data_IF_518667530385
#
_entry.id   IF_518667530385
#
_cell.length_a   1.000
_cell.length_b   1.000
_cell.length_c   1.000
_cell.angle_alpha   90.00
_cell.angle_beta   90.00
_cell.angle_gamma   90.00
#
_symmetry.space_group_name_H-M   'P 1'
#
loop_
_entity.id
_entity.type
_entity.pdbx_description
1 polymer ?
#
# COMPACT_ATOMS: atom_id res chain seq x y z
N UNK A 1 -1.30 41.83 -14.67
CA UNK A 1 -2.54 40.93 -13.69
C UNK A 1 -3.01 39.78 -14.38
N UNK A 2 -1.35 38.66 -14.32
CA UNK A 2 -1.68 37.34 -15.51
C UNK A 2 -2.76 36.74 -14.27
N UNK A 3 -4.32 36.63 -15.01
CA UNK A 3 -5.06 35.17 -14.45
C UNK A 3 -4.47 34.26 -15.50
N UNK A 4 -3.60 33.17 -14.01
CA UNK A 4 -3.66 32.08 -14.43
C UNK A 4 -4.48 31.34 -14.76
N UNK A 5 -4.64 30.72 -15.73
CA UNK A 5 -5.78 29.68 -16.15
C UNK A 5 -5.77 28.62 -15.26
N UNK A 6 -6.76 28.30 -14.70
CA UNK A 6 -7.01 27.01 -13.84
C UNK A 6 -6.90 25.51 -14.50
N UNK A 7 -6.96 25.67 -15.91
CA UNK A 7 -6.33 24.93 -16.47
C UNK A 7 -4.80 23.82 -16.63
N UNK A 8 -3.88 24.99 -16.26
CA UNK A 8 -2.87 24.61 -16.19
C UNK A 8 -2.14 23.87 -14.63
N UNK A 9 -3.03 24.07 -14.11
CA UNK A 9 -2.73 22.94 -13.09
C UNK A 9 -2.92 21.53 -12.85
N UNK A 10 -3.90 21.18 -14.14
CA UNK A 10 -4.01 19.90 -14.48
C UNK A 10 -3.22 19.14 -15.20
N UNK A 11 -2.19 19.65 -15.81
CA UNK A 11 -1.10 18.90 -16.64
C UNK A 11 0.46 18.59 -15.71
N UNK A 12 0.28 17.65 -14.33
CA UNK A 12 1.32 16.95 -14.23
C UNK A 12 0.50 15.43 -14.02
N UNK A 13 -0.43 15.26 -14.64
CA UNK A 13 -0.34 13.76 -14.91
C UNK A 13 0.54 12.76 -15.36
N UNK A 14 1.31 12.52 -14.34
CA UNK A 14 2.39 11.55 -14.67
C UNK A 14 3.20 11.88 -13.56
N UNK A 15 3.20 11.64 -12.15
CA UNK A 15 3.68 11.02 -11.13
C UNK A 15 2.15 10.79 -10.37
N UNK A 16 1.83 9.42 -10.19
CA UNK A 16 0.87 9.47 -9.11
C UNK A 16 2.23 9.76 -7.88
N UNK A 17 1.24 10.75 -6.78
CA UNK A 17 2.25 10.83 -5.76
C UNK A 17 2.32 9.72 -4.78
N UNK A 18 3.33 8.92 -4.91
CA UNK A 18 3.54 7.87 -4.06
C UNK A 18 3.07 7.80 -2.71
N UNK A 19 2.06 7.75 -2.67
CA UNK A 19 1.26 7.83 -1.07
C UNK A 19 2.24 6.87 0.00
N UNK A 20 3.07 7.36 0.70
CA UNK A 20 4.06 6.99 1.76
C UNK A 20 3.23 5.65 2.20
N UNK A 21 1.95 6.27 3.27
CA UNK A 21 1.15 5.69 3.43
C UNK A 21 -0.58 5.81 3.26
N UNK A 22 -1.62 5.35 3.22
CA UNK A 22 -2.78 5.67 2.84
C UNK A 22 -3.09 6.12 4.18
N UNK A 23 -4.96 7.51 3.77
CA UNK A 23 -5.25 7.61 5.36
C UNK A 23 -6.01 6.52 6.07
N UNK A 24 -5.90 6.90 7.03
CA UNK A 24 -6.27 6.10 8.04
C UNK A 24 -8.13 5.74 7.92
N UNK A 25 -9.05 6.10 7.04
CA UNK A 25 -9.96 5.96 6.58
C UNK A 25 -9.71 4.78 5.23
N UNK A 26 -9.60 4.87 4.45
CA UNK A 26 -8.47 4.04 3.46
C UNK A 26 -8.15 2.96 3.82
N UNK A 27 -7.29 2.82 4.93
CA UNK A 27 -6.65 1.64 5.72
C UNK A 27 -8.32 0.43 6.13
N UNK A 28 -8.78 1.54 6.99
CA UNK A 28 -10.04 0.63 7.36
C UNK A 28 -10.96 0.19 6.59
N UNK A 29 -11.36 1.01 5.40
CA UNK A 29 -12.29 0.36 4.39
C UNK A 29 -11.93 -0.38 3.33
N UNK A 30 -10.61 -0.07 2.67
CA UNK A 30 -9.71 -1.72 2.00
C UNK A 30 -9.41 -2.62 2.75
N UNK A 31 -9.01 -2.65 3.91
CA UNK A 31 -8.85 -3.80 5.10
C UNK A 31 -10.26 -4.45 5.04
N UNK A 32 -11.54 -3.91 5.27
CA UNK A 32 -12.75 -4.46 5.37
C UNK A 32 -13.56 -5.25 4.10
N UNK A 33 -13.02 -4.42 3.45
CA UNK A 33 -13.30 -4.98 2.09
C UNK A 33 -12.53 -6.14 1.87
N UNK A 34 -11.25 -6.10 1.56
CA UNK A 34 -10.02 -7.53 1.43
C UNK A 34 -10.89 -8.70 2.11
N UNK A 35 -11.15 -8.69 3.45
CA UNK A 35 -11.47 -9.49 4.20
C UNK A 35 -13.31 -10.13 4.30
N UNK A 36 -13.56 -9.20 3.40
CA UNK A 36 -15.25 -9.59 3.69
C UNK A 36 -15.77 -10.09 2.00
N UNK A 37 -14.67 -10.03 0.90
CA UNK A 37 -14.78 -9.91 -0.39
C UNK A 37 -14.62 -11.66 -0.62
N UNK A 38 -15.48 -12.62 -1.31
CA UNK A 38 -15.87 -13.45 -1.84
C UNK A 38 -14.49 -13.87 -2.40
N UNK A 39 -14.59 -12.94 -3.71
CA UNK A 39 -13.64 -13.32 -4.65
C UNK A 39 -12.24 -12.85 -4.66
N UNK A 40 -12.31 -12.48 -3.29
CA UNK A 40 -10.49 -12.36 -2.91
C UNK A 40 -10.16 -13.90 -1.47
N UNK A 41 -11.43 -14.47 -1.25
CA UNK A 41 -10.85 -15.36 -0.39
C UNK A 41 -10.93 -16.66 -1.13
N UNK A 42 -11.50 -16.81 -2.42
CA UNK A 42 -11.06 -17.43 -3.75
C UNK A 42 -9.97 -17.67 -4.40
N UNK A 43 -9.41 -16.23 -4.28
CA UNK A 43 -8.30 -16.33 -5.30
C UNK A 43 -6.95 -16.57 -4.45
N UNK A 44 -7.03 -15.83 -2.94
CA UNK A 44 -6.07 -15.36 -2.59
C UNK A 44 -6.07 -16.00 -0.39
N UNK A 45 -4.96 -16.72 -0.45
CA UNK A 45 -4.23 -16.82 1.36
C UNK A 45 -5.03 -15.66 2.23
N UNK A 46 -5.78 -16.12 3.16
CA UNK A 46 -6.67 -15.15 4.09
C UNK A 46 -5.76 -14.27 4.26
N UNK A 47 -6.15 -13.04 4.74
CA UNK A 47 -6.26 -11.75 4.91
C UNK A 47 -6.04 -11.34 6.35
N UNK A 48 -6.96 -12.03 7.27
CA UNK A 48 -7.10 -11.76 8.62
C UNK A 48 -5.80 -11.38 9.08
N UNK A 49 -4.66 -11.80 8.96
CA UNK A 49 -3.32 -11.64 9.63
C UNK A 49 -2.82 -10.43 9.58
N UNK A 50 -3.44 -9.63 8.46
CA UNK A 50 -2.27 -8.53 7.86
C UNK A 50 -3.73 -7.42 8.10
N UNK A 51 -2.73 -6.16 7.60
CA UNK A 51 -3.50 -4.73 7.95
C UNK A 51 -2.71 -4.10 6.43
N UNK A 52 -3.12 -4.09 5.93
CA UNK A 52 -2.57 -3.36 4.41
C UNK A 52 -2.74 -1.57 4.52
N UNK A 53 -1.86 -1.22 4.06
CA UNK A 53 -1.61 0.31 4.42
C UNK A 53 -0.82 1.03 3.54
N UNK A 54 -0.14 0.92 2.54
CA UNK A 54 0.53 1.42 1.35
C UNK A 54 0.27 0.38 0.30
N UNK A 55 1.16 0.88 -0.96
CA UNK A 55 1.12 0.81 -2.22
C UNK A 55 2.17 0.91 -2.76
N UNK A 56 2.74 -0.33 -4.03
CA UNK A 56 3.52 0.50 -4.87
C UNK A 56 3.69 0.57 -5.94
N UNK A 57 2.35 0.72 -6.11
CA UNK A 57 1.85 1.43 -7.26
C UNK A 57 1.78 1.11 -8.63
N UNK A 58 2.36 -0.23 -8.33
CA UNK A 58 2.40 -1.44 -10.09
C UNK A 58 1.26 -2.64 -9.38
N UNK A 59 0.09 -2.13 -8.25
CA UNK A 59 -1.31 -2.68 -7.68
C UNK A 59 -0.60 -3.75 -6.48
N UNK A 60 0.84 -3.92 -6.12
CA UNK A 60 1.58 -4.90 -4.77
C UNK A 60 0.93 -3.85 -4.03
N UNK A 61 0.99 -4.32 -2.72
CA UNK A 61 0.24 -3.46 -1.59
C UNK A 61 1.45 -4.01 -0.40
N UNK A 62 1.46 -2.87 0.52
CA UNK A 62 2.09 -3.32 1.79
C UNK A 62 1.19 -4.00 3.01
N UNK A 63 1.49 -4.44 3.86
CA UNK A 63 0.93 -5.37 4.58
C UNK A 63 1.80 -5.16 6.08
N UNK A 64 1.45 -4.98 7.16
CA UNK A 64 1.64 -5.09 8.71
C UNK A 64 0.95 -6.15 9.52
N UNK A 65 1.67 -7.56 9.87
CA UNK A 65 1.35 -8.17 10.41
C UNK A 65 0.83 -7.71 12.07
N UNK A 66 -0.98 -7.99 12.16
CA UNK A 66 -1.69 -7.45 13.10
C UNK A 66 -0.81 -8.39 14.72
N UNK A 67 -0.76 -9.59 14.86
CA UNK A 67 -0.23 -10.34 15.45
C UNK A 67 0.86 -11.05 15.83
N UNK A 68 1.47 -10.66 16.93
CA UNK A 68 3.05 -11.28 17.17
C UNK A 68 4.05 -9.86 16.50
N UNK A 69 4.86 -10.56 15.89
CA UNK A 69 5.92 -9.46 15.15
C UNK A 69 5.60 -8.52 14.26
N UNK A 70 5.64 -7.10 14.79
CA UNK A 70 4.64 -6.50 13.30
C UNK A 70 5.53 -5.68 12.69
N UNK A 71 5.94 -7.18 11.68
CA UNK A 71 6.93 -7.06 10.19
C UNK A 71 6.01 -7.00 9.58
N UNK A 72 6.79 -6.24 8.42
CA UNK A 72 5.81 -5.83 7.56
C UNK A 72 6.26 -6.48 5.87
N UNK A 73 5.21 -7.14 5.24
CA UNK A 73 5.32 -7.76 3.87
C UNK A 73 4.81 -6.69 2.68
N UNK A 74 5.51 -7.54 1.56
CA UNK A 74 4.54 -6.96 0.15
C UNK A 74 3.99 -7.95 -0.04
N UNK A 75 2.29 -8.10 -0.33
CA UNK A 75 1.54 -9.37 -1.28
C UNK A 75 1.86 -8.62 -2.81
N UNK A 76 2.34 -9.80 -3.55
CA UNK A 76 2.08 -9.90 -5.18
C UNK A 76 0.90 -9.98 -5.58
N UNK A 77 0.20 -9.23 -5.85
CA UNK A 77 -1.66 -9.31 -6.37
C UNK A 77 -1.57 -10.46 -7.54
N UNK A 78 -0.27 -10.86 -8.05
CA UNK A 78 -0.55 -11.64 -9.45
C UNK A 78 -0.36 -13.21 -8.87
N UNK A 79 0.70 -13.36 -8.10
CA UNK A 79 0.73 -14.87 -8.03
C UNK A 79 0.85 -14.99 -6.27
N UNK A 80 -0.07 -14.35 -5.70
CA UNK A 80 -0.43 -13.75 -3.92
C UNK A 80 0.73 -14.28 -3.01
N UNK A 81 1.88 -14.42 -3.50
CA UNK A 81 3.59 -14.60 -3.12
C UNK A 81 3.52 -13.24 -1.73
N UNK A 82 3.88 -13.51 -0.62
CA UNK A 82 4.37 -12.64 0.70
C UNK A 82 5.29 -12.73 0.63
N UNK A 83 6.34 -11.31 1.00
CA UNK A 83 7.84 -11.07 1.38
C UNK A 83 7.89 -10.36 1.97
N UNK A 84 8.66 -10.88 3.12
CA UNK A 84 9.31 -9.99 4.02
C UNK A 84 10.10 -9.01 3.57
N UNK A 85 9.61 -7.74 3.88
CA UNK A 85 10.23 -6.47 3.87
C UNK A 85 11.10 -5.42 5.15
N UNK A 86 10.66 -5.46 5.58
CA UNK A 86 11.00 -4.90 7.00
C UNK A 86 10.44 -5.52 8.28
N UNK A 87 11.51 -5.14 9.22
CA UNK A 87 11.03 -6.28 10.49
C UNK A 87 10.13 -4.90 11.13
N UNK A 88 9.92 -3.26 11.08
CA UNK A 88 8.48 -2.59 11.66
C UNK A 88 8.18 -1.66 10.15
N UNK A 89 6.76 -0.99 10.67
CA UNK A 89 6.79 -0.45 10.10
C UNK A 89 7.15 0.84 10.07
N UNK A 90 8.38 1.52 11.19
CA UNK A 90 8.93 2.67 11.15
C UNK A 90 10.39 2.32 10.09
N UNK A 91 10.70 1.16 10.13
CA UNK A 91 11.99 0.57 9.42
C UNK A 91 11.47 0.82 7.82
N UNK A 92 10.13 0.82 7.74
CA UNK A 92 9.74 0.42 6.16
C UNK A 92 9.83 1.54 5.67
N UNK A 93 9.10 2.84 6.61
CA UNK A 93 8.88 4.01 6.28
C UNK A 93 10.17 4.36 5.87
N UNK A 94 11.24 4.75 6.46
CA UNK A 94 12.73 5.30 6.18
C UNK A 94 13.26 4.09 5.08
N UNK A 95 13.21 3.36 5.13
CA UNK A 95 13.67 2.42 3.98
C UNK A 95 12.93 3.43 2.58
N UNK A 96 11.53 3.12 2.40
CA UNK A 96 10.59 3.05 1.27
C UNK A 96 11.10 4.71 1.11
N UNK A 97 11.03 5.74 1.83
CA UNK A 97 10.93 7.15 1.57
C UNK A 97 12.48 7.09 1.02
N UNK A 98 13.80 6.52 1.44
CA UNK A 98 14.88 6.46 1.04
C UNK A 98 15.06 5.91 -0.55
N UNK A 99 14.11 4.93 -0.77
CA UNK A 99 14.26 4.56 -1.80
C UNK A 99 15.26 3.15 -1.93
N UNK A 100 15.67 2.95 -0.56
CA UNK A 100 16.71 1.81 -0.10
C UNK A 100 15.41 0.19 -0.25
N UNK A 101 14.37 0.47 0.19
CA UNK A 101 13.00 -0.31 0.19
C UNK A 101 12.97 -0.74 -1.69
N UNK A 102 13.52 -1.71 -1.96
CA UNK A 102 12.98 -2.36 -3.48
C UNK A 102 11.92 -3.46 -2.99
N UNK A 103 11.12 -3.41 -4.54
CA UNK A 103 10.05 -4.57 -4.55
C UNK A 103 9.59 -4.38 -5.64
#
# INVERSE_FOLDING_TARGET
MTVVDERERRRAAGSVARCLMWSAERIAQDNTRFRGSVDFAELYMPFDPLVFFSDAGNGDQFAVVMRGNREVYVWNHEDDSRTWVAPTVLRFLEEWMTGRLKV
#
